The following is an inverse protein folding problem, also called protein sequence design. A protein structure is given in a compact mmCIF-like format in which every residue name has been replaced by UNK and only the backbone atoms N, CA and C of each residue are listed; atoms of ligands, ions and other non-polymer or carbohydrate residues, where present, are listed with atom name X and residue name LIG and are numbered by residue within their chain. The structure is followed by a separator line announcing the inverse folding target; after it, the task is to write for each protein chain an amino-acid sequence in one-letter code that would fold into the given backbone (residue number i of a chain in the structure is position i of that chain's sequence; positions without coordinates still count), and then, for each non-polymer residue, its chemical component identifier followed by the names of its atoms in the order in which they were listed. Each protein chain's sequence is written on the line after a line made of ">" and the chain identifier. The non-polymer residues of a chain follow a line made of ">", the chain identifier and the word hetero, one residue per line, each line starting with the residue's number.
data_IF_654430813271
#
_entry.id   IF_654430813271
#
_cell.length_a   1.000
_cell.length_b   1.000
_cell.length_c   1.000
_cell.angle_alpha   90.00
_cell.angle_beta   90.00
_cell.angle_gamma   90.00
#
_symmetry.space_group_name_H-M   'P 1'
#
loop_
_entity.id
_entity.type
_entity.pdbx_description
1 polymer ?
#
# COMPACT_ATOMS: atom_id res chain seq x y z
N UNK A 1 0.33 8.31 -0.64
CA UNK A 1 1.13 7.93 -1.02
C UNK A 1 0.74 7.32 -2.30
N UNK A 2 -0.16 6.66 -2.77
CA UNK A 2 -0.36 6.52 -4.62
C UNK A 2 -0.32 7.70 -5.04
N UNK A 3 -1.21 8.41 -4.74
CA UNK A 3 -1.16 9.77 -5.62
C UNK A 3 0.60 10.61 -5.80
N UNK A 4 1.25 10.61 -5.40
CA UNK A 4 2.37 10.61 -4.43
C UNK A 4 3.70 10.45 -5.77
N UNK A 5 3.46 9.06 -6.40
CA UNK A 5 3.97 8.46 -7.51
C UNK A 5 3.91 9.30 -8.40
N UNK A 6 4.27 8.94 -9.71
CA UNK A 6 4.03 9.44 -10.94
C UNK A 6 2.90 8.50 -11.49
N UNK A 7 1.98 9.64 -12.62
CA UNK A 7 1.11 8.91 -13.60
C UNK A 7 2.10 7.45 -14.01
N UNK A 8 2.68 7.55 -14.14
CA UNK A 8 3.23 6.07 -14.95
C UNK A 8 3.80 5.15 -13.47
N UNK A 9 3.76 5.50 -12.92
CA UNK A 9 3.83 4.51 -11.95
C UNK A 9 2.48 4.20 -10.72
N UNK A 10 1.69 4.79 -10.91
CA UNK A 10 0.03 4.92 -10.30
C UNK A 10 -0.43 3.39 -11.02
N UNK A 11 0.24 3.50 -12.64
CA UNK A 11 -0.50 2.88 -13.14
C UNK A 11 -0.02 1.11 -12.93
N UNK A 12 1.27 1.07 -12.82
CA UNK A 12 1.56 -0.41 -12.01
C UNK A 12 1.53 -0.83 -10.61
N UNK A 13 0.53 -0.01 -9.69
CA UNK A 13 0.01 -0.34 -8.45
C UNK A 13 -1.03 -1.25 -9.17
N UNK A 14 -1.17 -2.53 -8.21
CA UNK A 14 -2.22 -3.63 -8.29
C UNK A 14 -2.82 -3.70 -6.90
N UNK A 15 -2.23 -2.96 -5.83
CA UNK A 15 -3.63 -3.31 -5.07
C UNK A 15 -2.91 -2.19 -3.76
N UNK A 16 -3.41 -1.83 -3.08
CA UNK A 16 -2.47 -1.28 -1.46
C UNK A 16 -3.18 -2.69 -0.49
N UNK A 17 -2.70 -2.45 0.76
CA UNK A 17 -2.68 -3.60 1.95
C UNK A 17 -2.61 -2.48 3.02
N UNK A 18 -3.18 -2.77 3.81
CA UNK A 18 -3.61 -1.97 5.20
C UNK A 18 -3.55 -3.22 6.34
N UNK A 19 -3.41 -2.39 7.84
CA UNK A 19 -3.59 -3.83 8.68
C UNK A 19 -4.62 -3.22 9.65
N UNK A 20 -5.07 -1.89 9.21
CA UNK A 20 -6.51 -1.93 9.65
C UNK A 20 -7.67 -2.72 8.69
N UNK A 21 -8.87 -2.91 9.21
CA UNK A 21 -9.75 -3.70 9.41
C UNK A 21 -10.49 -3.25 8.12
N UNK A 22 -11.10 -2.05 8.60
CA UNK A 22 -12.22 -1.12 8.54
C UNK A 22 -11.63 -0.46 7.06
N UNK A 23 -10.23 -0.45 6.95
CA UNK A 23 -9.95 -0.49 5.26
C UNK A 23 -9.50 -1.31 4.34
N UNK A 24 -9.91 -2.73 4.90
CA UNK A 24 -9.59 -4.07 4.55
C UNK A 24 -11.13 -4.13 3.87
N UNK A 25 -12.16 -3.96 4.35
CA UNK A 25 -13.60 -4.19 4.47
C UNK A 25 -14.22 -3.33 3.28
N UNK A 26 -13.69 -1.76 3.30
CA UNK A 26 -14.05 -1.05 2.23
C UNK A 26 -13.82 -1.97 0.83
N UNK A 27 -12.80 -2.81 0.62
CA UNK A 27 -12.64 -3.91 -0.41
C UNK A 27 -11.65 -3.20 -1.60
N UNK A 28 -11.94 -2.09 -2.25
CA UNK A 28 -11.01 -1.38 -3.28
C UNK A 28 -10.88 0.42 -2.46
N UNK A 29 -9.61 0.75 -2.75
CA UNK A 29 -9.85 1.93 -3.32
C UNK A 29 -9.99 3.15 -4.51
N UNK A 30 -10.69 3.94 -4.59
CA UNK A 30 -11.35 4.38 -5.63
C UNK A 30 -10.59 6.12 -5.71
N UNK A 31 -10.01 5.96 -6.58
CA UNK A 31 -9.48 7.29 -7.17
C UNK A 31 -10.09 8.57 -7.74
N UNK A 32 -10.75 9.54 -7.47
CA UNK A 32 -11.66 10.52 -7.98
C UNK A 32 -10.70 11.04 -9.14
N UNK A 33 -11.02 11.95 -10.01
CA UNK A 33 -10.35 12.74 -10.75
C UNK A 33 -11.75 14.04 -10.50
N UNK A 34 -11.52 14.77 -9.73
CA UNK A 34 -12.37 15.76 -9.03
C UNK A 34 -12.85 16.92 -10.64
N UNK A 35 -11.76 17.08 -11.87
CA UNK A 35 -11.72 17.89 -13.13
C UNK A 35 -12.96 16.99 -13.83
N UNK A 36 -12.64 15.67 -13.87
CA UNK A 36 -13.54 14.60 -14.65
C UNK A 36 -14.73 14.88 -13.91
N UNK A 37 -14.78 14.60 -12.79
CA UNK A 37 -15.90 14.18 -12.01
C UNK A 37 -16.63 12.95 -11.99
N UNK A 38 -15.14 12.16 -12.27
CA UNK A 38 -15.53 10.73 -11.94
C UNK A 38 -14.71 9.77 -11.36
N UNK A 39 -14.99 8.50 -11.22
CA UNK A 39 -13.82 7.77 -10.48
C UNK A 39 -13.28 7.03 -12.06
N UNK A 40 -11.77 7.40 -11.51
CA UNK A 40 -10.93 6.82 -12.86
C UNK A 40 -10.17 5.58 -12.73
N UNK A 41 -9.78 5.16 -10.94
CA UNK A 41 -9.28 4.10 -11.15
C UNK A 41 -9.65 2.97 -9.72
N UNK A 42 -9.61 1.65 -9.72
CA UNK A 42 -10.34 1.50 -8.47
C UNK A 42 -9.17 0.31 -8.17
N UNK A 43 -8.69 0.67 -7.49
CA UNK A 43 -7.20 -0.64 -6.52
C UNK A 43 -7.76 -1.35 -5.20
N UNK A 44 -7.95 -2.41 -5.49
CA UNK A 44 -7.88 -3.74 -4.65
C UNK A 44 -7.12 -2.78 -2.84
N UNK A 45 -8.01 -3.37 -1.63
CA UNK A 45 -7.61 -3.13 -0.85
C UNK A 45 -7.66 -4.58 0.07
N UNK A 46 -5.78 -4.94 0.23
CA UNK A 46 -5.92 -6.16 0.83
C UNK A 46 -5.85 -6.31 2.55
N UNK A 47 -5.36 -7.32 2.85
CA UNK A 47 -4.12 -7.44 4.22
C UNK A 47 -2.94 -7.84 3.53
N UNK A 48 -2.64 -7.04 4.84
CA UNK A 48 -0.67 -7.15 4.66
C UNK A 48 -1.02 -8.62 5.16
N UNK A 49 -1.65 -9.35 5.35
CA UNK A 49 -1.08 -10.79 5.52
C UNK A 49 -0.92 -11.32 4.12
N UNK A 50 -1.91 -11.05 3.18
CA UNK A 50 -1.84 -11.69 1.75
C UNK A 50 -1.01 -10.70 0.72
N UNK A 51 -0.19 -9.49 1.57
CA UNK A 51 0.45 -8.88 0.60
C UNK A 51 1.79 -9.61 -0.08
N UNK A 52 2.64 -9.37 -1.74
CA UNK A 52 3.28 -10.32 -2.01
C UNK A 52 4.46 -8.87 -2.38
N UNK A 53 5.69 -9.44 -2.39
CA UNK A 53 6.56 -8.48 -3.04
C UNK A 53 6.47 -8.46 -4.84
N UNK A 54 7.26 -7.34 -4.95
CA UNK A 54 7.69 -6.03 -4.57
C UNK A 54 6.80 -5.56 -3.71
N UNK A 55 6.61 -4.66 -2.55
CA UNK A 55 6.34 -3.72 -2.08
C UNK A 55 7.11 -2.19 -1.75
N UNK A 56 5.59 -1.44 -1.72
CA UNK A 56 6.12 -0.03 -1.56
C UNK A 56 5.93 0.17 0.15
N UNK A 57 6.18 0.21 1.24
CA UNK A 57 6.06 0.87 2.28
C UNK A 57 6.30 2.22 2.56
N UNK A 58 5.27 2.85 2.83
CA UNK A 58 4.26 4.06 2.73
C UNK A 58 4.65 4.53 3.86
N UNK A 59 4.56 4.07 5.08
CA UNK A 59 4.40 4.40 6.81
C UNK A 59 5.48 4.69 7.09
N UNK A 60 5.40 5.31 8.32
CA UNK A 60 6.93 5.66 8.96
C UNK A 60 6.75 4.06 9.78
N UNK A 61 7.76 3.79 9.92
CA UNK A 61 7.92 2.32 10.98
C UNK A 61 8.15 2.65 11.99
N UNK A 62 8.63 3.77 12.76
CA UNK A 62 8.84 4.10 14.16
C UNK A 62 7.52 4.65 14.80
N UNK A 63 6.17 5.00 13.76
CA UNK A 63 5.17 5.31 14.26
C UNK A 63 3.88 3.80 14.87
N UNK A 64 4.50 2.73 14.25
CA UNK A 64 3.75 1.38 14.35
C UNK A 64 4.22 0.58 15.61
N UNK A 65 4.96 1.27 16.66
CA UNK A 65 5.24 0.61 17.84
C UNK A 65 6.15 -0.65 17.46
N UNK A 66 6.59 -1.13 16.64
CA UNK A 66 7.48 -1.93 16.31
C UNK A 66 6.91 -3.26 15.26
N UNK A 67 5.27 -2.74 15.46
CA UNK A 67 4.29 -4.11 14.71
C UNK A 67 4.70 -4.05 13.42
N UNK A 68 5.18 -3.07 12.78
CA UNK A 68 5.19 -3.47 11.01
C UNK A 68 6.36 -4.11 10.98
N UNK A 69 7.64 -3.83 11.76
CA UNK A 69 8.64 -4.59 11.66
C UNK A 69 8.62 -6.28 11.92
N UNK A 70 7.81 -5.98 13.04
CA UNK A 70 7.83 -8.00 13.16
C UNK A 70 7.13 -8.47 12.22
N UNK A 71 5.93 -8.26 11.97
CA UNK A 71 5.37 -8.81 10.53
C UNK A 71 5.87 -8.21 9.50
N UNK A 72 7.32 -7.10 9.07
CA UNK A 72 8.04 -7.76 7.79
C UNK A 72 8.66 -8.66 8.37
N UNK A 73 9.26 -9.07 9.48
CA UNK A 73 10.41 -10.22 10.15
C UNK A 73 9.54 -11.67 9.92
N UNK A 74 8.41 -11.73 10.19
CA UNK A 74 7.58 -12.92 10.34
C UNK A 74 7.58 -12.87 8.58
N UNK A 75 7.16 -12.27 7.76
CA UNK A 75 7.57 -12.44 6.18
C UNK A 75 8.38 -12.72 5.75
N UNK A 76 9.88 -12.64 6.31
CA UNK A 76 10.64 -12.93 6.01
C UNK A 76 11.13 -11.78 4.91
N UNK A 77 10.32 -10.60 4.91
CA UNK A 77 11.30 -9.44 3.58
C UNK A 77 12.26 -8.86 3.96
N UNK A 78 13.20 -8.54 3.01
CA UNK A 78 14.17 -7.76 2.81
C UNK A 78 14.24 -6.73 2.11
N UNK A 79 14.23 -5.70 2.76
CA UNK A 79 14.54 -4.26 2.66
C UNK A 79 15.44 -4.41 1.44
N UNK A 80 15.22 -3.54 -0.18
CA UNK A 80 15.93 -3.56 -1.22
C UNK A 80 15.89 -4.55 -2.20
N UNK A 81 14.58 -5.40 -2.02
CA UNK A 81 14.23 -6.90 -2.30
C UNK A 81 13.20 -6.64 -2.19
N UNK A 82 12.53 -7.35 -1.20
CA UNK A 82 11.10 -7.46 -1.23
C UNK A 82 10.34 -5.99 -1.04
N UNK A 83 10.86 -5.25 -0.34
CA UNK A 83 10.17 -4.03 -0.60
C UNK A 83 11.11 -2.84 -0.55
N UNK A 84 10.70 -1.69 -0.55
CA UNK A 84 11.65 -0.10 -0.56
C UNK A 84 10.53 0.30 0.18
N UNK A 85 11.24 1.14 1.59
CA UNK A 85 10.46 1.78 2.36
C UNK A 85 10.68 3.15 2.05
N UNK A 86 9.63 4.30 1.64
CA UNK A 86 9.72 5.51 1.58
C UNK A 86 9.22 6.35 2.95
N UNK A 87 10.38 6.92 3.38
CA UNK A 87 9.85 8.38 4.63
C UNK A 87 9.24 9.65 4.19
#
# INVERSE_FOLDING_TARGET
>A
MALSLSPINQTKVIAFCDVDEKKIQQKFYELYDSVQRKVIARIPIISYKNAQPPAIIAVKLDMTNGEMEENLKEKNWKESFDYIHFS
#
